data_IF_174270446878
#
_entry.id   IF_174270446878
#
_cell.length_a   1.000
_cell.length_b   1.000
_cell.length_c   1.000
_cell.angle_alpha   90.00
_cell.angle_beta   90.00
_cell.angle_gamma   90.00
#
_symmetry.space_group_name_H-M   'P 1'
#
loop_
_entity.id
_entity.type
_entity.pdbx_description
1 polymer ?
#
# COMPACT_ATOMS: atom_id res chain seq x y z
N UNK A 1 -19.21 -24.33 19.49
CA UNK A 1 -18.92 -23.21 18.49
C UNK A 1 -19.12 -22.11 19.20
N UNK A 2 -18.45 -21.79 20.86
CA UNK A 2 -17.63 -20.66 21.32
C UNK A 2 -16.80 -20.15 22.07
N UNK A 3 -15.76 -20.99 20.88
CA UNK A 3 -14.46 -21.05 21.90
C UNK A 3 -13.51 -19.75 21.26
N UNK A 4 -14.02 -18.99 20.33
CA UNK A 4 -13.34 -17.64 19.93
C UNK A 4 -13.65 -16.03 20.41
N UNK A 5 -14.66 -16.29 21.49
CA UNK A 5 -15.00 -15.47 22.12
C UNK A 5 -15.39 -15.88 23.92
N UNK A 6 -14.25 -15.58 24.74
CA UNK A 6 -14.47 -15.65 26.48
C UNK A 6 -14.99 -14.24 26.64
N UNK A 7 -16.13 -13.58 27.15
CA UNK A 7 -16.56 -12.46 28.44
C UNK A 7 -16.11 -11.41 27.33
N UNK A 8 -16.47 -11.63 25.79
CA UNK A 8 -16.74 -10.46 25.14
C UNK A 8 -15.37 -10.17 24.52
N UNK A 9 -14.24 -11.10 24.54
CA UNK A 9 -12.55 -10.77 24.45
C UNK A 9 -12.51 -11.66 23.14
N UNK A 10 -12.34 -11.22 21.75
CA UNK A 10 -12.06 -11.75 20.65
C UNK A 10 -10.91 -12.32 20.88
N UNK A 11 -10.59 -13.80 20.58
CA UNK A 11 -9.32 -14.21 20.56
C UNK A 11 -9.09 -14.68 22.22
N UNK A 12 -9.82 -15.19 23.07
CA UNK A 12 -9.63 -15.17 24.37
C UNK A 12 -8.16 -16.90 24.67
N UNK A 13 -9.19 -17.54 23.56
CA UNK A 13 -8.44 -18.78 23.94
C UNK A 13 -6.77 -18.93 23.58
N UNK A 14 -6.89 -18.42 22.11
CA UNK A 14 -5.57 -18.04 22.09
C UNK A 14 -4.47 -17.49 22.60
N UNK A 15 -4.71 -16.02 23.13
CA UNK A 15 -4.39 -15.42 24.05
C UNK A 15 -3.59 -16.36 25.34
N UNK A 16 -4.74 -17.31 25.66
CA UNK A 16 -4.40 -18.09 27.05
C UNK A 16 -3.28 -19.15 26.84
N UNK A 17 -3.56 -19.63 25.67
CA UNK A 17 -2.35 -20.31 25.20
C UNK A 17 -1.40 -20.26 24.92
N UNK A 18 -1.18 -19.09 24.09
CA UNK A 18 0.23 -17.98 23.87
C UNK A 18 0.82 -17.37 25.12
N UNK A 19 0.38 -17.42 26.11
CA UNK A 19 0.58 -16.44 27.86
C UNK A 19 1.98 -17.15 27.88
N UNK A 20 2.30 -18.05 27.83
CA UNK A 20 3.87 -18.30 27.89
C UNK A 20 5.49 -18.47 26.96
N UNK A 21 4.74 -18.13 25.94
CA UNK A 21 5.22 -18.12 24.70
C UNK A 21 5.65 -16.99 24.60
N UNK A 22 4.51 -15.83 24.39
CA UNK A 22 5.18 -14.65 23.76
C UNK A 22 4.89 -13.23 25.30
N UNK A 23 5.97 -12.50 25.12
CA UNK A 23 5.83 -11.29 25.93
C UNK A 23 4.01 -10.48 26.17
N UNK A 24 4.20 -10.53 27.56
CA UNK A 24 2.99 -9.62 27.72
C UNK A 24 2.43 -8.78 26.69
N UNK A 25 3.40 -7.89 26.32
CA UNK A 25 3.14 -6.62 25.74
C UNK A 25 2.64 -7.18 24.11
N UNK A 26 3.17 -7.82 23.54
CA UNK A 26 2.62 -8.75 22.54
C UNK A 26 1.21 -8.99 22.68
N UNK A 27 0.85 -9.73 23.38
CA UNK A 27 -0.42 -10.37 23.52
C UNK A 27 -1.30 -9.25 24.23
N UNK A 28 -0.66 -8.40 24.40
CA UNK A 28 -2.38 -7.12 25.20
C UNK A 28 -2.06 -6.40 24.52
N UNK A 29 -1.20 -5.93 23.21
CA UNK A 29 -1.20 -5.04 22.22
C UNK A 29 -2.55 -5.22 21.59
N UNK A 30 -3.07 -3.73 21.29
CA UNK A 30 -4.30 -3.12 20.13
C UNK A 30 -3.87 -4.16 19.23
N UNK A 31 -4.77 -4.29 18.43
CA UNK A 31 -5.20 -4.48 17.11
C UNK A 31 -5.14 -3.41 16.57
N UNK A 32 -3.65 -3.34 15.77
CA UNK A 32 -3.35 -2.40 14.96
C UNK A 32 -3.60 -3.64 13.34
N UNK A 33 -4.31 -2.13 12.28
CA UNK A 33 -4.21 -2.78 11.05
C UNK A 33 -2.96 -2.93 10.12
N UNK A 34 -2.79 -4.13 9.17
CA UNK A 34 -1.78 -4.03 8.54
C UNK A 34 -2.25 -2.61 7.69
N UNK A 35 -1.49 -1.57 7.98
CA UNK A 35 -2.44 -0.48 6.79
C UNK A 35 -0.78 0.02 6.55
N UNK A 36 -0.65 0.28 5.09
CA UNK A 36 0.75 0.51 4.29
C UNK A 36 1.05 1.79 4.94
N UNK A 37 2.44 2.54 5.19
CA UNK A 37 2.35 3.72 5.52
C UNK A 37 2.79 4.46 4.00
N UNK A 38 1.67 4.51 3.24
CA UNK A 38 1.72 5.44 2.24
C UNK A 38 2.46 6.21 2.54
N UNK A 39 2.04 7.37 3.79
CA UNK A 39 2.82 8.63 3.61
C UNK A 39 4.27 8.47 3.71
N UNK A 40 4.74 7.72 4.34
CA UNK A 40 5.89 7.89 4.79
C UNK A 40 6.74 7.13 3.98
N UNK A 41 6.23 6.46 2.96
CA UNK A 41 7.04 6.02 1.63
C UNK A 41 7.11 7.21 0.42
N UNK A 42 6.06 7.68 0.26
CA UNK A 42 5.77 9.03 -0.66
C UNK A 42 6.50 10.11 -0.15
N UNK A 43 6.81 10.69 1.54
CA UNK A 43 8.09 11.13 1.63
C UNK A 43 9.49 11.19 0.90
N UNK A 44 9.55 9.73 0.87
CA UNK A 44 11.30 9.55 0.54
C UNK A 44 11.19 9.45 -0.83
N UNK A 45 11.98 8.05 -1.79
CA UNK A 45 11.86 8.33 -3.04
C UNK A 45 11.05 7.39 -3.64
N UNK A 46 10.14 6.53 -2.96
CA UNK A 46 9.05 6.54 -3.75
C UNK A 46 8.06 7.77 -4.23
N UNK A 47 7.77 8.68 -3.59
CA UNK A 47 7.23 9.95 -4.60
C UNK A 47 7.95 10.33 -6.18
N UNK A 48 8.97 10.34 -5.85
CA UNK A 48 9.89 10.13 -7.27
C UNK A 48 9.36 8.77 -8.54
N UNK A 49 9.44 8.04 -7.87
CA UNK A 49 8.71 6.87 -9.15
C UNK A 49 7.47 7.17 -9.59
N UNK A 50 6.74 7.24 -8.30
CA UNK A 50 5.32 7.15 -8.70
C UNK A 50 5.15 8.24 -9.37
N UNK A 51 5.64 9.26 -9.74
CA UNK A 51 5.42 10.89 -10.68
C UNK A 51 6.05 10.36 -11.78
N UNK A 52 7.31 9.63 -12.17
CA UNK A 52 8.12 9.19 -13.18
C UNK A 52 6.92 8.27 -14.19
N UNK A 53 6.64 7.15 -13.14
CA UNK A 53 5.58 6.41 -13.68
C UNK A 53 4.38 6.15 -14.16
N UNK A 54 3.85 7.55 -13.49
CA UNK A 54 1.90 8.26 -13.66
C UNK A 54 2.58 8.76 -15.23
N UNK A 55 3.56 9.71 -15.37
CA UNK A 55 3.88 10.62 -16.30
C UNK A 55 4.17 10.14 -17.65
N UNK A 56 5.02 8.39 -17.94
CA UNK A 56 5.33 7.86 -18.94
C UNK A 56 3.93 7.35 -18.94
N UNK A 57 3.14 6.91 -17.92
CA UNK A 57 1.65 6.26 -18.77
C UNK A 57 0.93 6.90 -19.28
N UNK A 58 1.25 8.28 -18.76
CA UNK A 58 0.07 9.72 -19.56
C UNK A 58 0.67 9.98 -20.89
N UNK A 59 1.93 9.18 -21.15
CA UNK A 59 3.31 9.99 -22.61
C UNK A 59 1.95 9.01 -23.59
N UNK A 60 1.52 8.13 -23.52
CA UNK A 60 0.90 6.90 -24.53
C UNK A 60 -0.59 6.53 -24.34
N UNK A 61 -1.10 6.97 -23.46
CA UNK A 61 -2.69 7.08 -22.97
C UNK A 61 -3.32 8.19 -22.06
N UNK A 62 -4.33 8.36 -22.48
CA UNK A 62 -5.30 9.52 -21.81
C UNK A 62 -6.11 9.07 -20.67
N UNK A 63 -5.84 8.47 -20.31
CA UNK A 63 -6.78 7.63 -18.48
C UNK A 63 -6.57 8.91 -18.09
N UNK A 64 -5.76 9.81 -17.76
CA UNK A 64 -5.93 11.02 -16.63
C UNK A 64 -5.31 12.01 -17.09
N UNK A 65 -5.95 13.45 -16.37
CA UNK A 65 -5.74 14.71 -16.81
C UNK A 65 -4.04 14.49 -15.99
N UNK A 66 -2.93 15.13 -16.58
CA UNK A 66 -2.24 15.73 -16.54
C UNK A 66 -1.94 16.60 -15.09
N UNK A 67 -2.79 17.81 -15.95
CA UNK A 67 -3.06 18.74 -14.47
C UNK A 67 -3.36 18.26 -13.25
N UNK A 68 -4.44 17.52 -13.34
CA UNK A 68 -5.26 17.05 -12.29
C UNK A 68 -4.23 16.12 -11.29
N UNK A 69 -3.36 15.04 -11.91
CA UNK A 69 -1.76 14.53 -11.12
C UNK A 69 -0.98 15.12 -10.78
N UNK A 70 -0.62 16.51 -11.74
CA UNK A 70 0.24 17.46 -10.55
C UNK A 70 -0.55 18.26 -9.14
N UNK A 71 -1.58 18.25 -9.35
CA UNK A 71 -2.26 19.16 -8.27
C UNK A 71 -2.45 17.63 -6.88
N UNK A 72 -2.57 16.31 -7.35
CA UNK A 72 -2.48 15.55 -6.50
C UNK A 72 -1.13 15.82 -6.05
N UNK A 73 -0.09 15.50 -6.49
CA UNK A 73 1.74 15.74 -5.82
C UNK A 73 1.41 16.92 -4.78
N UNK A 74 1.06 18.31 -5.72
CA UNK A 74 1.29 19.18 -4.83
C UNK A 74 0.45 19.17 -3.56
N UNK A 75 -0.57 18.86 -3.37
CA UNK A 75 -1.61 18.29 -2.72
C UNK A 75 -0.99 17.21 -1.26
N UNK A 76 0.13 16.61 -1.55
CA UNK A 76 0.22 15.95 -1.33
C UNK A 76 -0.25 14.53 -0.74
N UNK A 77 -1.33 14.02 -1.81
CA UNK A 77 -2.21 13.39 -1.61
C UNK A 77 -1.98 11.75 -1.87
N UNK A 78 -1.01 11.44 -1.18
CA UNK A 78 -0.31 10.03 -1.22
C UNK A 78 -1.01 8.83 -1.11
N UNK A 79 -3.04 8.77 -0.69
CA UNK A 79 -3.17 7.55 -0.71
C UNK A 79 -3.91 7.80 -2.19
N UNK A 80 -4.35 9.13 -2.86
CA UNK A 80 -5.05 9.09 -4.24
C UNK A 80 -4.01 8.42 -5.11
N UNK A 81 -3.21 9.39 -4.73
CA UNK A 81 -1.36 8.98 -5.46
C UNK A 81 -1.13 7.37 -5.74
N UNK A 82 -1.47 6.69 -4.78
CA UNK A 82 -1.66 4.99 -4.61
C UNK A 82 -2.73 3.98 -5.47
N UNK A 83 -3.82 4.84 -5.18
CA UNK A 83 -4.24 4.06 -5.83
C UNK A 83 -4.07 4.44 -7.43
N UNK A 84 -4.09 5.82 -8.11
CA UNK A 84 -3.67 5.56 -9.24
C UNK A 84 -2.50 4.72 -9.41
N UNK A 85 -1.34 5.19 -8.97
CA UNK A 85 -0.65 4.39 -9.43
C UNK A 85 -0.61 2.47 -9.37
N UNK A 86 -1.32 2.27 -8.74
CA UNK A 86 -2.02 0.65 -8.80
C UNK A 86 -2.59 0.23 -9.89
N UNK A 87 -3.50 1.42 -10.32
CA UNK A 87 -3.84 1.25 -11.43
C UNK A 87 -3.05 1.18 -12.70
N UNK A 88 -2.38 2.13 -12.65
CA UNK A 88 -1.10 2.44 -13.74
C UNK A 88 -0.47 0.84 -13.73
N UNK A 89 0.35 -0.12 -12.29
CA UNK A 89 1.02 -0.59 -12.73
C UNK A 89 0.24 -1.89 -12.88
N UNK A 90 -0.99 -1.96 -12.58
CA UNK A 90 -1.71 -2.61 -13.22
C UNK A 90 -2.00 -3.04 -14.31
N UNK A 91 -2.14 -2.25 -14.99
CA UNK A 91 -2.80 -1.83 -16.50
C UNK A 91 -2.02 -2.38 -17.33
N UNK A 92 -0.07 -1.49 -17.32
CA UNK A 92 0.69 -1.85 -17.71
C UNK A 92 1.05 -3.48 -17.93
N UNK A 93 0.90 -4.10 -16.48
CA UNK A 93 0.92 -5.43 -15.83
C UNK A 93 -0.10 -6.52 -17.32
N UNK A 94 -1.13 -6.11 -17.46
CA UNK A 94 -2.18 -6.71 -17.70
C UNK A 94 -2.83 -6.50 -18.82
N UNK A 95 -2.63 -5.59 -19.11
CA UNK A 95 -3.31 -4.86 -20.67
C UNK A 95 -2.32 -5.05 -21.39
N UNK A 96 -1.11 -4.11 -21.61
CA UNK A 96 0.08 -4.04 -21.77
C UNK A 96 0.97 -4.99 -22.02
N UNK A 97 1.11 -6.10 -21.21
CA UNK A 97 2.05 -6.93 -20.95
C UNK A 97 3.21 -6.52 -20.39
N UNK A 98 3.57 -5.72 -20.10
CA UNK A 98 4.90 -5.14 -19.82
C UNK A 98 5.48 -6.16 -18.56
N UNK A 99 6.80 -6.59 -18.68
CA UNK A 99 7.17 -7.07 -17.94
C UNK A 99 8.10 -6.82 -16.57
N UNK A 100 7.57 -7.50 -15.39
CA UNK A 100 7.98 -6.98 -14.72
C UNK A 100 9.73 -6.39 -14.45
N UNK A 101 10.52 -7.28 -14.68
CA UNK A 101 12.06 -7.20 -14.73
C UNK A 101 12.33 -5.57 -15.90
N UNK A 102 11.80 -5.43 -16.49
CA UNK A 102 11.44 -4.14 -17.31
C UNK A 102 11.97 -2.51 -16.28
N UNK A 103 11.01 -2.67 -15.34
CA UNK A 103 10.58 -2.09 -14.28
C UNK A 103 11.96 -1.83 -13.56
N UNK A 104 12.84 -2.09 -13.30
CA UNK A 104 14.38 -2.25 -12.37
C UNK A 104 15.12 -2.04 -13.45
N UNK A 105 15.07 -1.51 -14.59
CA UNK A 105 16.36 -0.86 -15.18
C UNK A 105 15.63 0.82 -15.79
N UNK A 106 14.74 1.08 -15.68
CA UNK A 106 14.51 2.67 -15.44
C UNK A 106 14.64 3.61 -14.34
N UNK A 107 15.40 2.49 -12.97
CA UNK A 107 15.50 3.42 -11.74
C UNK A 107 16.83 4.14 -11.57
N UNK A 108 17.67 4.18 -12.68
CA UNK A 108 18.95 4.63 -12.54
C UNK A 108 19.19 5.99 -12.70
#
# INVERSE_FOLDING_TARGET
KNVKIGSGVLKYLFKKAVKNILPSEIINRKKQGFGVPIYEWFFKEFGGFARDKLNSFNSHTDFFDKKYIDVLFRNNSAQKIWFVLNFVLWHERWIENIKSHEYMETGK
#
